data_IF_627520976785
#
_entry.id   IF_627520976785
#
_cell.length_a   1.000
_cell.length_b   1.000
_cell.length_c   1.000
_cell.angle_alpha   90.00
_cell.angle_beta   90.00
_cell.angle_gamma   90.00
#
_symmetry.space_group_name_H-M   'P 1'
#
loop_
_entity.id
_entity.type
_entity.pdbx_description
1 polymer ?
#
# COMPACT_ATOMS: atom_id res chain seq x y z
N UNK A 1 -9.73 -7.43 -17.97
CA UNK A 1 -10.92 -9.07 -18.31
C UNK A 1 -12.29 -9.08 -17.87
N UNK A 2 -13.46 -9.82 -18.62
CA UNK A 2 -14.75 -10.09 -18.63
C UNK A 2 -14.92 -10.73 -17.17
N UNK A 3 -15.81 -11.32 -17.06
CA UNK A 3 -16.41 -11.82 -15.88
C UNK A 3 -15.94 -13.33 -15.73
N UNK A 4 -15.37 -13.98 -17.43
CA UNK A 4 -15.19 -15.36 -17.60
C UNK A 4 -13.93 -14.94 -18.05
N UNK A 5 -13.23 -14.63 -17.17
CA UNK A 5 -11.54 -14.50 -17.91
C UNK A 5 -11.15 -14.06 -19.35
N UNK A 6 -12.04 -13.83 -20.07
CA UNK A 6 -11.71 -13.27 -21.41
C UNK A 6 -11.37 -11.89 -21.56
N UNK A 7 -10.74 -11.80 -22.46
CA UNK A 7 -10.58 -9.94 -23.01
C UNK A 7 -11.75 -9.46 -23.05
N UNK A 8 -11.58 -8.00 -22.30
CA UNK A 8 -13.06 -7.45 -22.03
C UNK A 8 -13.21 -6.31 -23.18
N UNK A 9 -14.18 -6.40 -24.40
CA UNK A 9 -14.67 -5.61 -25.29
C UNK A 9 -15.12 -3.91 -24.60
N UNK A 10 -15.44 -3.95 -23.37
CA UNK A 10 -16.53 -3.06 -23.03
C UNK A 10 -15.44 -1.53 -23.50
N UNK A 11 -16.28 -0.48 -24.44
CA UNK A 11 -15.21 1.06 -24.18
C UNK A 11 -14.30 1.27 -23.39
N UNK A 12 -14.47 1.20 -22.22
CA UNK A 12 -14.02 2.05 -21.07
C UNK A 12 -12.32 0.82 -21.20
N UNK A 13 -12.41 -0.34 -21.62
CA UNK A 13 -11.27 -1.28 -21.52
C UNK A 13 -10.37 -1.04 -22.46
N UNK A 14 -11.09 -1.39 -23.71
CA UNK A 14 -10.65 -0.96 -25.19
C UNK A 14 -10.08 0.64 -25.09
N UNK A 15 -10.20 1.41 -24.18
CA UNK A 15 -9.57 3.24 -23.88
C UNK A 15 -8.66 2.76 -23.18
N UNK A 16 -8.62 2.16 -22.06
CA UNK A 16 -7.72 2.26 -21.30
C UNK A 16 -6.26 0.69 -21.55
N UNK A 17 -6.34 -0.04 -22.41
CA UNK A 17 -5.81 -1.02 -22.90
C UNK A 17 -4.72 0.01 -24.04
N UNK A 18 -5.24 0.86 -24.93
CA UNK A 18 -5.27 1.99 -26.26
C UNK A 18 -3.74 2.91 -24.94
N UNK A 19 -4.32 3.74 -23.94
CA UNK A 19 -3.37 4.58 -23.49
C UNK A 19 -2.05 3.17 -22.70
N UNK A 20 -2.49 1.85 -22.60
CA UNK A 20 -1.01 1.59 -21.88
C UNK A 20 -0.20 0.83 -23.22
N UNK A 21 -0.13 1.16 -24.35
CA UNK A 21 0.53 1.19 -25.58
C UNK A 21 0.96 1.95 -25.76
N UNK A 22 1.11 3.26 -25.29
CA UNK A 22 1.77 4.73 -25.60
C UNK A 22 2.86 4.83 -24.63
N UNK A 23 4.65 5.11 -25.28
CA UNK A 23 5.71 5.13 -25.00
C UNK A 23 5.84 6.23 -23.05
N UNK A 24 6.07 5.60 -21.85
CA UNK A 24 6.15 6.30 -21.11
C UNK A 24 7.49 7.43 -21.28
N UNK A 25 6.60 8.94 -20.73
CA UNK A 25 8.14 9.88 -20.43
C UNK A 25 7.92 9.98 -19.22
N UNK A 26 9.16 9.52 -18.53
CA UNK A 26 9.45 9.93 -16.79
C UNK A 26 10.36 10.92 -16.73
N UNK A 27 9.80 11.91 -16.02
CA UNK A 27 10.77 13.15 -15.78
C UNK A 27 11.47 13.13 -14.15
N UNK A 28 12.39 13.00 -13.82
CA UNK A 28 12.39 13.21 -12.36
C UNK A 28 13.90 14.21 -11.55
N UNK A 29 13.67 14.48 -10.21
CA UNK A 29 14.55 15.66 -10.03
C UNK A 29 15.97 14.19 -9.41
N UNK A 30 15.40 12.90 -9.25
CA UNK A 30 16.38 12.11 -8.81
C UNK A 30 17.76 12.49 -9.48
N UNK A 31 19.12 12.48 -8.62
CA UNK A 31 20.45 12.30 -9.15
C UNK A 31 20.86 11.08 -10.17
N UNK A 32 21.79 11.60 -11.53
CA UNK A 32 21.97 10.84 -11.84
C UNK A 32 22.93 9.83 -11.83
N UNK A 33 22.44 8.04 -12.17
CA UNK A 33 23.54 7.07 -12.18
C UNK A 33 23.06 6.13 -13.08
N UNK A 34 23.90 5.20 -13.46
CA UNK A 34 23.89 4.27 -14.22
C UNK A 34 22.56 2.72 -13.91
N UNK A 35 22.22 3.28 -12.61
CA UNK A 35 20.32 2.30 -12.53
C UNK A 35 19.93 3.12 -12.57
N UNK A 36 19.28 4.58 -12.54
CA UNK A 36 18.26 5.39 -12.96
C UNK A 36 17.65 4.95 -13.26
N UNK A 37 17.37 5.08 -14.27
CA UNK A 37 16.57 4.39 -15.16
C UNK A 37 15.17 3.06 -14.67
N UNK A 38 16.00 1.54 -14.28
CA UNK A 38 15.41 1.29 -13.77
C UNK A 38 14.78 1.45 -12.68
N UNK A 39 15.17 2.01 -11.98
CA UNK A 39 15.20 2.21 -10.40
C UNK A 39 13.67 3.34 -10.17
N UNK A 40 13.81 4.12 -11.41
CA UNK A 40 12.93 4.93 -11.46
C UNK A 40 11.53 4.47 -12.42
N UNK A 41 11.68 3.56 -13.29
CA UNK A 41 10.58 2.47 -13.45
C UNK A 41 9.93 1.56 -12.42
N UNK A 42 10.78 1.12 -11.31
CA UNK A 42 10.23 0.33 -10.34
C UNK A 42 9.39 1.64 -9.06
N UNK A 43 10.00 2.94 -9.28
CA UNK A 43 9.37 3.64 -8.28
C UNK A 43 7.90 4.28 -9.00
N UNK A 44 8.09 4.59 -10.66
CA UNK A 44 6.61 4.61 -10.94
C UNK A 44 5.44 3.61 -10.87
N UNK A 45 5.90 2.42 -11.12
CA UNK A 45 5.57 1.27 -11.03
C UNK A 45 4.38 1.15 -9.87
N UNK A 46 4.71 1.93 -8.60
CA UNK A 46 4.26 2.18 -7.65
C UNK A 46 3.01 3.13 -7.59
N UNK A 47 2.78 3.52 -8.10
CA UNK A 47 1.76 4.70 -8.36
C UNK A 47 0.39 4.02 -8.42
N UNK A 48 0.28 2.79 -9.54
CA UNK A 48 -0.71 2.02 -9.15
C UNK A 48 -1.21 1.27 -8.02
N UNK A 49 -0.22 0.98 -7.53
CA UNK A 49 -0.31 0.58 -5.72
C UNK A 49 -1.26 1.52 -5.23
N UNK A 50 -1.00 3.22 -5.29
CA UNK A 50 -1.41 4.40 -4.35
C UNK A 50 -2.65 4.11 -4.97
N UNK A 51 -3.44 4.15 -6.38
CA UNK A 51 -4.58 4.24 -6.84
C UNK A 51 -5.43 3.23 -6.53
N UNK A 52 -5.02 1.70 -5.98
CA UNK A 52 -5.22 0.36 -5.65
C UNK A 52 -5.54 0.85 -4.06
N UNK A 53 -4.82 1.31 -2.97
CA UNK A 53 -4.85 1.53 -2.15
C UNK A 53 -6.16 2.73 -1.52
N UNK A 54 -6.12 3.67 -2.69
CA UNK A 54 -7.28 4.78 -2.49
C UNK A 54 -8.85 3.87 -2.78
N UNK A 55 -8.60 2.98 -3.77
CA UNK A 55 -9.87 2.23 -3.72
C UNK A 55 -10.21 1.21 -2.90
N UNK A 56 -9.60 0.71 -2.52
CA UNK A 56 -9.58 0.04 -1.46
C UNK A 56 -10.28 1.06 0.07
N UNK A 57 -9.49 1.62 0.27
CA UNK A 57 -10.11 2.65 1.50
C UNK A 57 -11.30 3.27 1.22
N UNK A 58 -12.13 3.35 0.19
CA UNK A 58 -13.27 3.41 -0.28
C UNK A 58 -14.28 2.06 -0.62
N UNK A 59 -13.56 0.85 -0.10
CA UNK A 59 -14.39 -0.16 -0.64
C UNK A 59 -15.06 -0.29 0.94
N UNK A 60 -16.51 -0.67 0.53
CA UNK A 60 -17.58 -0.53 1.93
C UNK A 60 -16.69 -2.24 2.68
N UNK A 61 -17.27 -2.99 1.83
CA UNK A 61 -16.57 -4.05 2.35
C UNK A 61 -15.53 -5.05 2.74
N UNK A 62 -14.27 -4.26 1.98
CA UNK A 62 -13.27 -4.42 2.73
C UNK A 62 -12.41 -3.26 3.16
N UNK A 63 -12.14 -2.24 3.23
CA UNK A 63 -11.84 -1.11 3.59
C UNK A 63 -12.73 -0.55 4.72
N UNK A 64 -12.59 1.34 4.45
CA UNK A 64 -13.01 2.05 5.94
C UNK A 64 -14.24 2.38 5.70
N UNK A 65 -14.93 2.15 3.95
CA UNK A 65 -16.06 2.59 4.02
C UNK A 65 -16.78 3.86 3.06
N UNK A 66 -15.07 4.58 3.17
CA UNK A 66 -15.09 5.86 2.28
C UNK A 66 -15.93 6.31 1.49
N UNK A 67 -16.65 5.83 0.41
CA UNK A 67 -17.49 5.16 -0.68
C UNK A 67 -18.94 6.55 -0.30
N UNK A 68 -19.00 6.07 1.37
CA UNK A 68 -19.86 7.11 1.52
C UNK A 68 -19.87 8.14 2.22
N UNK A 69 -18.96 8.57 2.51
CA UNK A 69 -19.12 9.96 2.75
C UNK A 69 -19.57 11.23 1.95
N UNK A 70 -20.85 11.47 1.89
CA UNK A 70 -21.72 12.16 1.41
C UNK A 70 -20.80 13.54 1.27
N UNK A 71 -20.12 14.03 1.33
CA UNK A 71 -19.83 14.89 1.77
C UNK A 71 -18.92 15.66 0.35
N UNK A 72 -19.18 16.77 -0.17
CA UNK A 72 -18.85 18.14 -1.01
C UNK A 72 -17.75 18.85 -0.62
N UNK A 73 -17.39 18.90 0.99
CA UNK A 73 -16.53 20.16 1.42
C UNK A 73 -15.03 19.44 1.94
N UNK A 74 -14.30 20.49 1.13
CA UNK A 74 -13.13 19.64 1.15
C UNK A 74 -12.25 19.55 2.73
N UNK A 75 -12.70 20.60 3.72
CA UNK A 75 -11.94 20.67 4.81
C UNK A 75 -12.57 19.45 5.57
N UNK A 76 -14.12 19.30 5.20
CA UNK A 76 -14.63 17.51 5.97
C UNK A 76 -14.04 16.52 5.21
N UNK A 77 -13.52 16.57 4.01
CA UNK A 77 -12.71 15.59 3.27
C UNK A 77 -11.61 15.53 3.78
N UNK A 78 -10.57 16.06 4.28
CA UNK A 78 -9.52 16.53 4.83
C UNK A 78 -9.51 15.47 6.56
N UNK A 79 -10.33 16.06 7.01
CA UNK A 79 -10.37 15.31 8.11
C UNK A 79 -10.88 13.65 8.28
N UNK A 80 -11.90 13.59 7.54
CA UNK A 80 -11.94 12.11 6.93
C UNK A 80 -10.62 11.49 6.75
N UNK A 81 -10.54 12.32 5.51
CA UNK A 81 -8.64 11.49 5.29
C UNK A 81 -7.95 11.71 6.44
N UNK A 82 -7.33 12.16 7.47
CA UNK A 82 -6.81 12.06 8.73
C UNK A 82 -7.41 11.12 9.80
N UNK A 83 -8.68 10.90 9.45
CA UNK A 83 -8.90 9.48 10.85
C UNK A 83 -8.34 8.62 9.86
N UNK A 84 -9.14 8.53 8.46
CA UNK A 84 -8.86 7.22 7.63
C UNK A 84 -7.37 6.66 7.52
N UNK A 85 -6.57 7.56 7.73
CA UNK A 85 -5.10 7.20 8.04
C UNK A 85 -4.66 6.70 8.91
N UNK A 86 -4.81 7.51 10.01
CA UNK A 86 -4.97 6.89 11.68
C UNK A 86 -5.60 5.24 11.63
N UNK A 87 -6.49 5.28 11.16
CA UNK A 87 -7.20 4.02 11.25
C UNK A 87 -6.37 3.21 10.33
N UNK A 88 -5.85 3.21 8.60
CA UNK A 88 -4.99 2.16 8.50
C UNK A 88 -3.87 2.60 9.04
N UNK A 89 -3.24 2.99 10.14
CA UNK A 89 -2.25 2.87 11.02
C UNK A 89 -2.55 2.11 11.50
N UNK A 90 -3.20 1.83 12.54
CA UNK A 90 -3.71 1.45 13.90
C UNK A 90 -3.62 -0.56 12.95
N UNK A 91 -4.26 -0.47 12.00
CA UNK A 91 -4.46 -1.52 11.06
C UNK A 91 -3.21 -2.23 10.64
N UNK A 92 -2.47 -1.50 10.38
CA UNK A 92 -1.14 -1.98 9.91
C UNK A 92 -0.36 -2.58 10.85
N UNK A 93 -0.18 -1.68 12.11
CA UNK A 93 0.33 -2.58 13.30
C UNK A 93 0.06 -3.75 13.75
N UNK A 94 -1.38 -3.73 13.85
CA UNK A 94 -1.91 -4.62 14.43
C UNK A 94 -1.69 -6.35 13.57
N UNK A 95 -2.15 -5.59 12.21
CA UNK A 95 -1.39 -7.23 10.83
C UNK A 95 -0.14 -7.62 11.22
N UNK A 96 0.75 -6.28 11.48
CA UNK A 96 2.23 -6.80 11.42
C UNK A 96 2.21 -7.41 12.78
N UNK A 97 1.30 -7.32 13.90
CA UNK A 97 1.78 -8.08 15.38
C UNK A 97 1.44 -9.27 15.00
N UNK A 98 0.02 -9.40 14.04
CA UNK A 98 -0.48 -10.43 13.60
C UNK A 98 0.48 -11.21 13.16
N UNK A 99 1.02 -10.93 11.92
CA UNK A 99 2.25 -11.61 10.83
C UNK A 99 3.02 -12.57 12.03
N UNK A 100 3.76 -11.49 12.69
CA UNK A 100 5.04 -11.48 13.78
C UNK A 100 4.47 -12.63 14.78
N UNK A 101 3.41 -13.03 15.38
CA UNK A 101 3.01 -14.26 16.07
C UNK A 101 2.55 -15.51 15.18
N UNK A 102 2.51 -15.08 13.97
CA UNK A 102 1.75 -16.32 13.03
C UNK A 102 0.70 -16.59 13.25
N UNK A 103 0.02 -15.82 13.28
CA UNK A 103 -1.90 -15.81 13.48
C UNK A 103 -2.55 -15.77 12.67
N UNK A 104 -1.48 -14.74 11.59
CA UNK A 104 -2.12 -14.32 10.22
C UNK A 104 -2.78 -16.12 9.29
N UNK A 105 -2.02 -17.39 9.58
CA UNK A 105 -2.29 -18.13 8.82
C UNK A 105 -3.45 -18.34 9.04
N UNK A 106 -4.34 -17.90 9.75
CA UNK A 106 -6.07 -18.38 9.91
C UNK A 106 -6.70 -17.90 9.38
N UNK A 107 -6.64 -16.29 8.60
CA UNK A 107 -7.35 -15.81 7.74
C UNK A 107 -6.64 -16.10 6.10
N UNK A 108 -5.62 -17.27 6.30
CA UNK A 108 -5.59 -17.32 4.79
C UNK A 108 -6.10 -19.07 4.25
N UNK A 109 -7.20 -18.93 3.59
CA UNK A 109 -7.51 -20.12 3.26
C UNK A 109 -6.91 -20.93 2.37
N UNK A 110 -6.17 -20.50 1.80
CA UNK A 110 -5.11 -21.09 0.59
C UNK A 110 -4.21 -21.73 0.86
N UNK A 111 -4.01 -22.88 0.13
CA UNK A 111 -2.91 -23.83 0.37
C UNK A 111 -1.85 -23.44 0.35
N UNK A 112 -1.51 -22.69 -0.38
CA UNK A 112 0.39 -21.73 -0.12
C UNK A 112 0.35 -21.11 1.14
N UNK A 113 1.52 -22.05 1.58
CA UNK A 113 2.35 -21.51 3.00
C UNK A 113 3.47 -20.67 2.81
N UNK A 114 4.14 -20.81 1.91
CA UNK A 114 5.88 -20.30 1.39
C UNK A 114 5.47 -18.85 1.39
N UNK A 115 4.29 -18.08 1.03
CA UNK A 115 4.29 -16.24 0.63
C UNK A 115 3.06 -15.95 1.63
N UNK A 116 2.97 -14.87 2.20
CA UNK A 116 1.83 -14.27 2.20
C UNK A 116 0.65 -13.78 1.44
N UNK A 117 -0.17 -13.84 1.37
CA UNK A 117 -0.96 -14.02 0.16
C UNK A 117 -2.45 -12.64 0.39
N UNK A 118 -2.84 -12.08 1.55
CA UNK A 118 -2.95 -11.39 1.99
C UNK A 118 -2.29 -9.63 2.73
N UNK A 119 -2.84 -8.32 2.27
CA UNK A 119 -1.85 -7.46 3.05
C UNK A 119 -2.13 -7.18 3.95
N UNK A 120 -1.10 -6.75 4.85
CA UNK A 120 -1.00 -6.78 6.90
C UNK A 120 -2.40 -5.41 6.99
N UNK A 121 -2.76 -4.82 6.32
CA UNK A 121 -3.41 -3.65 6.69
C UNK A 121 -4.77 -4.98 6.34
N UNK A 122 -5.15 -5.49 5.51
CA UNK A 122 -6.28 -6.21 5.65
C UNK A 122 -6.62 -7.41 6.63
N UNK A 123 -5.51 -8.07 7.16
CA UNK A 123 -5.47 -8.94 8.16
C UNK A 123 -5.79 -7.77 9.44
N UNK A 124 -5.16 -7.00 9.73
CA UNK A 124 -5.48 -5.64 10.98
C UNK A 124 -6.88 -5.41 10.89
N UNK A 125 -7.05 -5.12 9.88
CA UNK A 125 -8.82 -5.07 9.79
C UNK A 125 -9.71 -6.20 9.83
N UNK A 126 -9.43 -7.17 10.29
CA UNK A 126 -10.26 -8.44 10.57
C UNK A 126 -9.99 -8.94 11.90
N UNK A 127 -8.54 -8.71 12.14
CA UNK A 127 -8.21 -9.06 13.26
C UNK A 127 -8.61 -8.04 14.96
N UNK A 128 -9.09 -6.64 14.50
CA UNK A 128 -9.32 -6.14 15.27
C UNK A 128 -10.89 -6.27 15.69
N UNK A 129 -11.87 -7.25 14.72
CA UNK A 129 -13.11 -7.66 15.11
C UNK A 129 -12.69 -8.94 15.55
N UNK A 130 -11.83 -9.84 15.89
CA UNK A 130 -11.60 -10.75 15.70
C UNK A 130 -11.51 -11.40 17.15
N UNK A 131 -11.65 -11.76 18.16
CA UNK A 131 -12.00 -12.35 19.51
C UNK A 131 -11.11 -13.57 19.95
N UNK A 132 -10.75 -14.36 18.66
CA UNK A 132 -9.66 -15.35 18.19
C UNK A 132 -7.84 -15.21 18.42
N UNK A 133 -7.95 -13.73 18.45
CA UNK A 133 -6.59 -13.39 18.24
C UNK A 133 -6.59 -12.80 19.51
N UNK A 134 -5.31 -13.28 20.28
CA UNK A 134 -5.11 -12.17 21.49
C UNK A 134 -3.92 -11.87 21.32
N UNK A 135 -3.66 -10.63 21.18
CA UNK A 135 -2.18 -9.63 20.83
C UNK A 135 -1.67 -9.36 22.41
N UNK A 136 -0.66 -9.32 22.79
CA UNK A 136 -0.29 -7.94 23.99
C UNK A 136 0.46 -7.12 23.57
N UNK A 137 0.32 -6.30 24.38
CA UNK A 137 1.10 -4.77 24.21
C UNK A 137 2.65 -5.15 23.88
N UNK A 138 3.86 -6.06 24.71
CA UNK A 138 4.79 -6.55 23.37
C UNK A 138 4.77 -6.43 22.34
N UNK A 139 3.76 -7.68 21.73
CA UNK A 139 3.26 -7.82 20.18
C UNK A 139 3.35 -6.57 19.67
N UNK A 140 2.77 -5.38 19.79
CA UNK A 140 2.28 -4.59 19.07
C UNK A 140 3.89 -3.64 19.49
N UNK A 141 4.78 -3.33 20.38
CA UNK A 141 5.85 -2.67 20.31
C UNK A 141 6.87 -3.56 19.33
N UNK A 142 6.70 -4.84 19.44
CA UNK A 142 7.25 -5.21 17.85
C UNK A 142 7.43 -5.36 17.03
N UNK A 143 6.12 -5.23 16.51
CA UNK A 143 5.90 -4.36 15.33
C UNK A 143 5.73 -3.24 15.09
N UNK A 144 6.11 -2.04 15.79
CA UNK A 144 6.56 -0.84 15.84
C UNK A 144 7.79 -0.96 15.38
N UNK A 145 8.52 -1.52 16.12
CA UNK A 145 10.17 -1.37 16.02
C UNK A 145 10.65 -1.88 14.34
N UNK A 146 9.87 -3.28 14.10
CA UNK A 146 9.69 -3.73 12.68
C UNK A 146 9.47 -2.57 11.92
N UNK A 147 8.37 -1.75 11.93
CA UNK A 147 7.75 -0.91 10.89
C UNK A 147 8.96 -0.07 10.83
N UNK A 148 9.44 0.61 11.95
CA UNK A 148 10.64 1.86 12.11
C UNK A 148 12.22 1.23 11.60
N UNK A 149 11.96 -0.09 11.80
CA UNK A 149 13.76 -0.79 10.77
C UNK A 149 13.39 -0.21 9.36
N UNK A 150 12.00 -0.96 9.02
CA UNK A 150 11.63 -0.67 7.44
C UNK A 150 11.83 0.65 6.84
N UNK A 151 11.18 1.25 7.72
CA UNK A 151 11.03 2.98 6.96
C UNK A 151 12.85 3.34 6.85
N UNK A 152 13.84 3.16 8.27
CA UNK A 152 14.94 3.55 8.13
C UNK A 152 15.45 2.81 6.75
N UNK A 153 15.90 2.18 6.48
CA UNK A 153 15.95 1.22 5.24
C UNK A 153 15.92 1.97 3.92
N UNK A 154 14.53 2.47 3.89
CA UNK A 154 14.02 2.97 2.77
C UNK A 154 14.01 4.66 3.01
N UNK A 155 14.17 4.87 4.15
CA UNK A 155 14.70 6.91 3.61
C UNK A 155 15.95 6.84 3.85
N UNK A 156 17.16 6.25 3.74
CA UNK A 156 18.59 6.31 3.46
C UNK A 156 18.26 6.52 2.06
N UNK A 157 18.20 7.30 1.32
CA UNK A 157 18.47 7.96 0.29
C UNK A 157 19.81 9.21 0.83
N UNK A 158 20.87 8.26 0.51
CA UNK A 158 22.51 9.46 0.81
C UNK A 158 21.95 10.75 0.23
N UNK A 159 21.90 12.11 1.15
CA UNK A 159 21.88 13.29 0.50
C UNK A 159 23.24 13.03 -0.31
N UNK A 160 22.99 13.71 -1.81
CA UNK A 160 24.39 14.73 -2.50
C UNK A 160 24.90 15.67 -1.58
N UNK A 161 24.95 15.55 -0.57
CA UNK A 161 26.16 16.72 -0.22
C UNK A 161 27.52 16.93 -0.15
N UNK A 162 28.00 16.50 -1.55
CA UNK A 162 29.35 17.08 -1.13
C UNK A 162 29.83 16.75 -3.15
N UNK A 163 29.21 17.52 -4.03
CA UNK A 163 30.15 17.90 -5.01
C UNK A 163 30.22 19.38 -5.56
N UNK A 164 30.23 20.79 -4.51
CA UNK A 164 30.93 21.94 -5.06
C UNK A 164 32.03 21.74 -4.50
N UNK A 165 33.19 21.86 -4.74
CA UNK A 165 34.44 22.33 -4.64
C UNK A 165 35.44 21.25 -5.35
N UNK A 166 36.17 21.85 -6.39
CA UNK A 166 37.16 21.52 -6.77
C UNK A 166 37.83 21.88 -8.16
N UNK A 167 37.52 23.17 -8.48
CA UNK A 167 38.24 23.39 -9.90
C UNK A 167 37.46 24.04 -11.11
#
# INVERSE_FOLDING_TARGET
MNRFGGRSRAWHSLKQSAREQEPWLLATSLPFSSQLAGKLVKLYELRMQIEESFRDLKSTRFGLSLAFHLTWQVERLQVMLLIASLALMVAWLMGKATELTEQHWQYQANTIRHRKVLSTIFIGLKVIDDLRVSLKASDIVAAWQDLNSIIQSHCEFEPVASRVNSR
#
